data_IF_152233476169
#
_entry.id   IF_152233476169
#
_cell.length_a   1.000
_cell.length_b   1.000
_cell.length_c   1.000
_cell.angle_alpha   90.00
_cell.angle_beta   90.00
_cell.angle_gamma   90.00
#
_symmetry.space_group_name_H-M   'P 1'
#
loop_
_entity.id
_entity.type
_entity.pdbx_description
1 polymer ?
#
# COMPACT_ATOMS: atom_id res chain seq x y z
N UNK A 1 8.34 9.39 15.60
CA UNK A 1 6.98 8.87 16.45
C UNK A 1 7.63 6.82 15.83
N UNK A 2 7.25 6.36 17.08
CA UNK A 2 7.63 4.52 16.46
C UNK A 2 6.15 3.96 16.03
N UNK A 3 6.26 3.57 15.35
CA UNK A 3 5.04 2.04 15.19
C UNK A 3 5.44 0.56 15.48
N UNK A 4 4.51 -0.08 15.77
CA UNK A 4 4.45 -1.26 15.54
C UNK A 4 4.40 -2.13 14.36
N UNK A 5 5.29 -2.82 13.79
CA UNK A 5 5.29 -3.37 12.63
C UNK A 5 4.31 -4.37 12.35
N UNK A 6 4.15 -5.30 13.36
CA UNK A 6 3.43 -6.51 13.88
C UNK A 6 3.21 -7.41 12.25
N UNK A 7 5.09 -7.35 11.52
CA UNK A 7 4.91 -8.53 10.70
C UNK A 7 5.78 -9.55 11.30
N UNK A 8 5.67 -10.80 11.09
CA UNK A 8 6.36 -12.13 10.71
C UNK A 8 8.39 -11.80 10.67
N UNK A 9 8.69 -12.18 11.67
CA UNK A 9 10.43 -11.88 11.06
C UNK A 9 10.67 -10.38 10.55
N UNK A 10 9.99 -9.57 11.22
CA UNK A 10 10.43 -8.00 10.78
C UNK A 10 10.83 -7.50 12.47
N UNK A 11 11.47 -6.45 12.58
CA UNK A 11 12.04 -5.40 13.78
C UNK A 11 10.41 -5.48 14.68
N UNK A 12 10.58 -5.23 15.95
CA UNK A 12 9.13 -5.33 16.76
C UNK A 12 8.24 -3.51 16.18
N UNK A 13 9.32 -2.63 15.85
CA UNK A 13 8.94 -1.37 15.50
C UNK A 13 9.55 -0.52 14.45
N UNK A 14 9.08 0.10 13.79
CA UNK A 14 9.98 0.98 12.99
C UNK A 14 9.79 2.44 13.52
N UNK A 15 10.42 3.50 12.55
CA UNK A 15 10.31 4.67 12.80
C UNK A 15 9.17 5.02 11.58
N UNK A 16 8.49 6.35 12.40
CA UNK A 16 7.68 7.51 11.50
C UNK A 16 8.47 7.74 9.96
N UNK A 17 7.74 7.89 8.88
CA UNK A 17 8.55 7.96 7.76
C UNK A 17 8.83 6.80 7.16
N UNK A 18 8.91 5.79 7.58
CA UNK A 18 9.21 4.23 7.23
C UNK A 18 8.46 3.51 6.20
N UNK A 19 9.05 3.25 4.63
CA UNK A 19 8.35 2.80 3.64
C UNK A 19 8.99 1.51 3.70
N UNK A 20 8.07 0.22 3.73
CA UNK A 20 8.53 -1.02 3.07
C UNK A 20 8.36 -1.73 2.22
N UNK A 21 8.93 -2.52 1.27
CA UNK A 21 8.67 -2.94 0.39
C UNK A 21 8.40 -4.69 0.80
N UNK A 22 7.25 -4.80 0.09
CA UNK A 22 6.68 -6.23 0.05
C UNK A 22 6.63 -6.84 -1.26
N UNK A 23 7.53 -7.97 -1.16
CA UNK A 23 7.81 -8.48 -2.84
C UNK A 23 7.26 -9.99 -1.80
N UNK A 24 5.93 -10.45 -3.13
CA UNK A 24 5.56 -11.65 -3.01
C UNK A 24 5.17 -12.10 -4.19
N UNK A 25 4.85 -13.15 -4.98
CA UNK A 25 4.30 -13.83 -5.84
C UNK A 25 2.95 -14.00 -5.98
N UNK A 26 2.59 -13.88 -7.40
CA UNK A 26 1.19 -13.72 -7.74
C UNK A 26 -0.19 -14.46 -6.48
N UNK A 27 0.16 -15.39 -6.30
CA UNK A 27 -0.31 -16.84 -5.34
C UNK A 27 0.22 -16.60 -4.05
N UNK A 28 0.72 -15.38 -3.23
CA UNK A 28 1.28 -15.10 -1.93
C UNK A 28 0.20 -14.61 -1.53
N UNK A 29 -0.15 -15.27 0.16
CA UNK A 29 -0.91 -15.20 0.56
C UNK A 29 -1.05 -13.78 1.50
N UNK A 30 -1.50 -12.42 0.60
CA UNK A 30 -0.56 -11.48 0.98
C UNK A 30 -1.56 -10.58 1.79
N UNK A 31 -2.91 -11.64 2.02
CA UNK A 31 -4.13 -10.55 2.68
C UNK A 31 -3.64 -10.15 4.40
N UNK A 32 -3.12 -11.38 4.76
CA UNK A 32 -2.83 -11.60 6.00
C UNK A 32 -1.81 -10.65 6.18
N UNK A 33 -0.89 -10.17 6.10
CA UNK A 33 0.39 -9.47 5.69
C UNK A 33 0.23 -8.12 5.94
N UNK A 34 -0.83 -7.46 4.74
CA UNK A 34 -1.52 -6.61 4.74
C UNK A 34 -2.38 -5.82 6.39
N UNK A 35 -3.40 -7.10 6.32
CA UNK A 35 -4.05 -6.93 7.82
C UNK A 35 -3.82 -6.69 8.91
N UNK A 36 -2.23 -7.18 9.06
CA UNK A 36 -1.63 -7.33 10.03
C UNK A 36 -0.89 -5.79 10.38
N UNK A 37 -0.87 -5.66 9.10
CA UNK A 37 0.20 -4.30 9.15
C UNK A 37 -0.61 -3.26 9.18
N UNK A 38 -2.15 -3.00 8.90
CA UNK A 38 -2.95 -2.02 8.96
C UNK A 38 -3.77 -2.06 10.47
N UNK A 39 -3.65 -3.26 10.96
CA UNK A 39 -4.81 -3.48 12.22
C UNK A 39 -4.14 -3.25 13.47
N UNK A 40 -2.86 -3.01 13.66
CA UNK A 40 -2.15 -2.83 14.77
C UNK A 40 -1.52 -1.24 14.69
N UNK A 41 -1.72 -0.58 16.02
CA UNK A 41 -0.71 0.71 16.20
C UNK A 41 -1.44 1.73 15.28
N UNK A 42 -2.73 2.27 14.72
CA UNK A 42 -2.99 2.64 13.60
C UNK A 42 -4.34 3.83 13.99
N UNK A 43 -4.40 4.53 13.82
CA UNK A 43 -4.87 6.19 14.46
C UNK A 43 -5.99 5.65 12.65
N UNK A 44 -5.14 5.93 11.45
CA UNK A 44 -5.78 6.18 10.59
C UNK A 44 -4.74 5.11 9.46
N UNK A 45 -5.77 5.05 8.20
CA UNK A 45 -5.77 4.36 6.99
C UNK A 45 -5.78 4.26 5.99
N UNK A 46 -5.26 4.01 4.71
CA UNK A 46 -5.28 4.70 3.66
C UNK A 46 -5.29 3.64 2.75
N UNK A 47 -5.84 2.91 2.06
CA UNK A 47 -5.85 1.66 1.54
C UNK A 47 -5.71 2.02 -0.41
N UNK A 48 -4.27 1.89 -0.74
CA UNK A 48 -4.61 2.69 -2.73
C UNK A 48 -4.55 1.02 -3.12
N UNK A 49 -6.08 0.82 -3.74
CA UNK A 49 -6.23 -0.66 -4.37
C UNK A 49 -6.27 -0.05 -5.61
N UNK A 50 -5.18 -0.73 -6.30
CA UNK A 50 -4.61 -1.07 -7.64
C UNK A 50 -5.57 -2.08 -8.12
N UNK A 51 -5.70 -3.30 -7.78
CA UNK A 51 -6.04 -4.32 -8.24
C UNK A 51 -7.36 -4.84 -7.68
N UNK A 52 -8.14 -4.33 -6.83
CA UNK A 52 -9.58 -4.35 -6.22
C UNK A 52 -10.42 -3.51 -6.36
N UNK A 53 -11.63 -3.63 -6.63
CA UNK A 53 -12.44 -2.56 -5.98
C UNK A 53 -12.87 -2.53 -4.62
N UNK A 54 -13.12 -0.94 -4.18
CA UNK A 54 -13.51 -0.73 -2.91
C UNK A 54 -14.32 -1.26 -2.16
N UNK A 55 -15.31 -2.14 -2.77
CA UNK A 55 -15.81 -3.49 -2.22
C UNK A 55 -15.53 -4.80 -1.95
N UNK A 56 -14.01 -4.97 -2.85
CA UNK A 56 -13.39 -6.13 -2.28
C UNK A 56 -12.21 -5.84 -1.09
N UNK A 57 -11.62 -4.69 -1.12
CA UNK A 57 -11.08 -4.31 0.05
C UNK A 57 -12.49 -4.13 1.37
N UNK A 58 -13.15 -3.53 0.87
CA UNK A 58 -14.24 -3.33 2.88
C UNK A 58 -14.47 -4.92 3.46
N UNK A 59 -14.48 -5.63 2.12
CA UNK A 59 -15.16 -7.20 2.58
C UNK A 59 -13.62 -7.81 3.27
N UNK A 60 -12.35 -7.46 2.73
CA UNK A 60 -11.29 -8.11 3.31
C UNK A 60 -11.15 -7.30 4.77
N UNK A 61 -11.04 -6.09 4.74
CA UNK A 61 -10.91 -5.78 6.43
C UNK A 61 -11.84 -6.16 7.23
N UNK A 62 -13.42 -6.09 6.93
CA UNK A 62 -14.11 -6.91 7.68
C UNK A 62 -14.32 -8.59 7.92
N UNK A 63 -13.51 -8.97 6.74
CA UNK A 63 -13.20 -10.91 7.65
C UNK A 63 -11.91 -10.61 8.35
N UNK A 64 -10.96 -9.72 8.11
CA UNK A 64 -9.90 -10.36 9.37
C UNK A 64 -9.96 -8.97 10.46
N UNK A 65 -11.18 -8.75 10.61
CA UNK A 65 -11.49 -7.88 11.76
C UNK A 65 -11.09 -6.58 12.61
N UNK A 66 -10.27 -5.90 10.66
CA UNK A 66 -9.73 -4.78 11.07
C UNK A 66 -10.75 -3.85 10.75
N UNK A 67 -10.32 -2.89 11.84
CA UNK A 67 -11.41 -1.22 12.42
C UNK A 67 -12.18 -0.23 10.71
N UNK A 68 -12.55 -0.66 9.96
CA UNK A 68 -13.11 -0.27 9.02
C UNK A 68 -13.13 1.27 9.02
N UNK A 69 -13.40 1.88 10.86
CA UNK A 69 -14.08 3.15 10.55
C UNK A 69 -13.04 3.97 10.23
N UNK A 70 -11.69 3.53 10.46
CA UNK A 70 -10.16 3.88 10.33
C UNK A 70 -9.56 3.85 9.29
N UNK A 71 -10.11 3.26 7.73
CA UNK A 71 -9.61 3.23 6.73
C UNK A 71 -10.87 4.54 5.67
N UNK A 72 -9.52 4.78 4.69
CA UNK A 72 -10.35 5.77 3.59
C UNK A 72 -9.53 4.08 2.31
N UNK A 73 -9.83 3.54 1.43
CA UNK A 73 -10.11 3.55 0.50
C UNK A 73 -10.31 4.10 -0.60
N UNK A 74 -8.85 4.32 -1.65
CA UNK A 74 -8.88 4.67 -3.11
C UNK A 74 -8.92 3.65 -4.06
N UNK A 75 -9.84 3.88 -5.49
CA UNK A 75 -10.27 2.92 -5.65
C UNK A 75 -9.83 3.63 -6.99
N UNK A 76 -9.14 2.80 -7.93
CA UNK A 76 -8.68 3.16 -8.69
C UNK A 76 -9.13 2.37 -10.01
N UNK A 77 -10.06 1.29 -9.64
CA UNK A 77 -10.39 0.58 -10.76
C UNK A 77 -11.81 1.09 -11.25
N UNK A 78 -12.88 1.04 -10.05
CA UNK A 78 -14.40 0.97 -10.23
C UNK A 78 -14.43 2.40 -11.36
N UNK A 79 -13.78 3.17 -11.73
CA UNK A 79 -14.32 4.37 -12.58
C UNK A 79 -13.96 3.59 -14.05
N UNK A 80 -12.75 3.05 -14.03
CA UNK A 80 -12.13 2.47 -15.34
C UNK A 80 -13.18 1.78 -15.46
N UNK A 81 -13.48 0.03 -14.92
CA UNK A 81 -14.08 -0.81 -15.10
C UNK A 81 -15.75 0.17 -15.23
N UNK A 82 -16.30 0.92 -15.37
CA UNK A 82 -17.43 1.43 -15.20
C UNK A 82 -18.54 0.99 -14.49
N UNK A 83 -17.68 0.49 -13.11
CA UNK A 83 -18.65 -0.19 -12.18
C UNK A 83 -19.35 0.97 -11.59
N UNK A 84 -20.60 0.54 -10.69
CA UNK A 84 -21.85 1.83 -9.66
C UNK A 84 -20.50 1.83 -8.48
N UNK A 85 -20.19 3.02 -8.91
CA UNK A 85 -20.04 3.29 -7.14
C UNK A 85 -20.74 3.93 -6.12
N UNK A 86 -20.51 3.33 -4.86
CA UNK A 86 -21.19 3.44 -4.03
C UNK A 86 -20.49 5.32 -2.95
N UNK A 87 -21.46 6.26 -2.89
CA UNK A 87 -21.12 7.23 -2.14
C UNK A 87 -20.85 6.87 -0.37
N UNK A 88 -19.58 6.76 -0.01
CA UNK A 88 -19.51 6.88 1.16
C UNK A 88 -18.17 7.64 1.09
N UNK A 89 -18.22 8.69 2.81
CA UNK A 89 -17.32 9.27 3.36
C UNK A 89 -15.85 8.59 3.18
N UNK A 90 -15.74 7.17 2.95
CA UNK A 90 -14.31 6.42 3.45
C UNK A 90 -14.11 5.96 1.77
N UNK A 91 -14.69 6.13 1.17
CA UNK A 91 -14.50 5.61 -0.53
C UNK A 91 -14.37 6.97 -1.53
N UNK A 92 -12.76 6.86 -1.92
CA UNK A 92 -12.44 7.76 -3.08
C UNK A 92 -12.13 7.21 -4.10
N UNK A 93 -12.22 8.02 -5.03
CA UNK A 93 -11.99 7.33 -6.46
C UNK A 93 -11.01 8.02 -7.45
N UNK A 94 -10.35 7.85 -7.98
CA UNK A 94 -9.54 8.13 -9.51
C UNK A 94 -9.97 7.70 -10.24
N UNK A 95 -9.80 7.91 -11.90
CA UNK A 95 -9.88 7.66 -13.12
C UNK A 95 -9.46 6.40 -13.48
N UNK A 96 -8.43 5.83 -13.11
CA UNK A 96 -7.66 4.42 -13.44
C UNK A 96 -6.23 4.39 -12.49
N UNK A 97 -5.64 3.25 -12.79
CA UNK A 97 -4.39 2.73 -12.02
C UNK A 97 -3.38 3.47 -12.70
N UNK A 98 -3.36 4.26 -13.80
CA UNK A 98 -2.02 5.09 -14.40
C UNK A 98 -2.62 6.68 -14.42
N UNK A 99 -3.72 7.01 -13.28
CA UNK A 99 -3.88 8.29 -12.38
C UNK A 99 -2.90 8.51 -11.45
N UNK A 100 -1.55 7.92 -11.84
CA UNK A 100 -1.22 8.85 -11.02
C UNK A 100 -0.60 9.95 -9.76
N UNK A 101 -0.51 10.64 -10.52
CA UNK A 101 -0.87 12.25 -10.46
C UNK A 101 -2.34 12.22 -9.36
N UNK A 102 -3.33 12.16 -9.62
CA UNK A 102 -4.40 11.81 -8.57
C UNK A 102 -4.14 11.04 -7.29
N UNK A 103 -3.29 9.48 -7.78
CA UNK A 103 -3.38 8.83 -6.70
C UNK A 103 -2.63 9.59 -5.65
N UNK A 104 -1.38 10.25 -6.03
CA UNK A 104 -0.01 11.00 -5.10
C UNK A 104 -1.07 12.24 -4.35
N UNK A 105 -1.43 12.88 -5.26
CA UNK A 105 -2.46 13.69 -4.41
C UNK A 105 -3.45 13.61 -3.63
N UNK A 106 -4.45 12.46 -3.89
CA UNK A 106 -5.62 11.83 -2.61
C UNK A 106 -4.76 11.29 -1.37
N UNK A 107 -3.18 10.94 -1.76
CA UNK A 107 -2.45 10.59 -0.48
C UNK A 107 -2.24 11.63 0.32
N UNK A 108 -1.46 12.99 -0.64
CA UNK A 108 -1.20 13.94 0.03
C UNK A 108 -2.58 14.79 0.82
N UNK A 109 -3.84 15.10 0.22
CA UNK A 109 -4.77 15.02 0.88
C UNK A 109 -5.25 14.37 2.44
N UNK A 110 -5.04 13.31 1.84
CA UNK A 110 -5.41 12.67 3.28
C UNK A 110 -4.33 12.45 4.58
N UNK A 111 -3.20 12.48 4.30
CA UNK A 111 -2.30 12.61 5.35
C UNK A 111 -2.18 13.83 5.82
N UNK A 112 -2.73 14.90 5.07
CA UNK A 112 -2.20 16.65 5.32
C UNK A 112 -3.98 16.16 6.66
N UNK A 113 -5.00 15.41 6.35
CA UNK A 113 -6.53 16.06 7.22
C UNK A 113 -6.05 15.03 7.99
N UNK A 114 -5.34 14.40 8.46
CA UNK A 114 -5.64 13.28 9.63
C UNK A 114 -3.95 13.68 10.80
N UNK A 115 -4.25 13.26 11.98
CA UNK A 115 -3.47 13.66 12.91
C UNK A 115 -2.98 12.05 13.68
N UNK A 116 -2.03 11.79 13.88
CA UNK A 116 -1.69 10.66 14.83
C UNK A 116 -0.41 9.30 14.25
N UNK A 117 -0.64 8.02 14.29
CA UNK A 117 -0.81 7.25 13.84
C UNK A 117 -1.28 7.08 12.30
N UNK A 118 -0.08 7.31 11.30
CA UNK A 118 -1.24 7.15 10.03
C UNK A 118 -0.22 5.49 8.66
N UNK A 119 -1.08 4.89 8.65
CA UNK A 119 -0.76 3.84 7.38
C UNK A 119 -1.33 3.97 6.43
N UNK A 120 0.02 3.74 5.24
CA UNK A 120 -0.75 3.99 4.07
C UNK A 120 -0.07 2.40 3.08
N UNK A 121 -1.64 1.46 2.16
CA UNK A 121 -0.78 0.21 2.00
C UNK A 121 -0.95 0.74 0.32
N UNK A 122 -0.18 0.32 -0.91
CA UNK A 122 -0.55 0.51 -2.05
C UNK A 122 -0.28 -1.34 -2.36
N UNK A 123 -1.54 -1.80 -3.06
CA UNK A 123 -1.83 -3.03 -2.88
C UNK A 123 -1.19 -3.81 -4.39
N UNK A 124 -0.80 -2.83 -5.02
CA UNK A 124 0.42 -3.11 -6.44
C UNK A 124 1.16 -2.18 -6.91
N UNK A 125 2.55 -2.03 -6.67
CA UNK A 125 3.18 -0.95 -7.88
C UNK A 125 3.58 -1.91 -9.26
N UNK A 126 3.58 -2.81 -8.83
CA UNK A 126 3.48 -4.00 -10.12
C UNK A 126 1.73 -3.37 -11.23
N UNK A 127 0.80 -3.42 -10.66
CA UNK A 127 -0.35 -3.15 -11.11
C UNK A 127 -0.45 -1.48 -11.89
N UNK A 128 0.61 -0.80 -10.79
CA UNK A 128 0.30 0.85 -11.32
C UNK A 128 1.40 1.02 -12.73
N UNK A 129 2.55 0.11 -12.94
CA UNK A 129 3.64 -0.07 -13.71
C UNK A 129 2.67 -0.64 -15.04
N UNK A 130 2.04 -1.61 -14.79
CA UNK A 130 1.05 -2.17 -15.83
C UNK A 130 0.41 -0.93 -16.82
N UNK A 131 -0.59 -0.39 -16.07
CA UNK A 131 -1.16 0.78 -16.08
C UNK A 131 -0.69 1.82 -17.10
N UNK A 132 0.37 2.28 -16.06
CA UNK A 132 1.77 3.78 -16.69
C UNK A 132 2.73 3.78 -17.19
N UNK A 133 3.34 2.71 -17.13
CA UNK A 133 4.54 2.42 -17.57
C UNK A 133 5.86 2.40 -15.90
N UNK A 134 6.98 2.01 -16.24
CA UNK A 134 7.79 1.57 -15.27
C UNK A 134 8.75 2.96 -14.09
N UNK A 135 8.76 3.71 -15.18
CA UNK A 135 9.77 5.07 -15.29
C UNK A 135 8.63 5.69 -14.22
N UNK A 136 7.42 6.24 -14.65
CA UNK A 136 6.23 7.20 -13.95
C UNK A 136 5.51 6.67 -13.15
N UNK A 137 5.49 5.58 -12.79
CA UNK A 137 4.85 4.40 -11.56
C UNK A 137 6.58 4.73 -10.08
N UNK A 138 7.57 4.66 -10.95
CA UNK A 138 8.72 4.95 -9.63
C UNK A 138 8.89 6.39 -8.99
N UNK A 139 8.67 7.14 -10.44
CA UNK A 139 8.13 8.52 -9.77
C UNK A 139 7.25 8.71 -9.10
N UNK A 140 5.86 7.90 -9.05
CA UNK A 140 4.82 8.15 -7.85
C UNK A 140 5.09 7.02 -6.55
N UNK A 141 5.79 6.58 -6.51
CA UNK A 141 6.63 5.89 -5.42
C UNK A 141 7.03 6.86 -4.79
N UNK A 142 8.12 7.29 -5.54
CA UNK A 142 9.05 8.12 -4.97
C UNK A 142 8.16 9.23 -4.08
N UNK A 143 7.38 9.98 -4.76
CA UNK A 143 6.58 10.83 -4.42
C UNK A 143 5.92 10.18 -2.99
N UNK A 144 5.29 9.24 -3.02
CA UNK A 144 4.63 8.79 -1.97
C UNK A 144 5.52 8.27 -0.48
N UNK A 145 6.93 7.63 -0.50
CA UNK A 145 7.57 8.03 0.32
C UNK A 145 7.86 9.21 0.88
N UNK A 146 8.03 10.51 -0.02
CA UNK A 146 8.60 11.64 0.32
C UNK A 146 7.30 12.17 1.57
N UNK A 147 5.93 11.64 1.24
CA UNK A 147 4.57 12.26 1.94
C UNK A 147 4.72 11.08 3.23
N UNK A 148 5.08 10.02 3.17
CA UNK A 148 5.41 9.07 4.52
C UNK A 148 6.85 10.33 5.43
N UNK A 149 7.62 10.35 4.89
CA UNK A 149 8.90 11.27 5.36
C UNK A 149 8.56 12.29 5.82
N UNK A 150 7.75 12.83 5.18
CA UNK A 150 7.70 14.59 5.77
C UNK A 150 6.26 14.72 6.98
N UNK A 151 5.24 13.76 6.67
CA UNK A 151 4.35 13.81 7.81
C UNK A 151 4.57 12.37 8.86
N UNK A 152 5.80 11.90 8.68
CA UNK A 152 5.81 10.37 10.05
C UNK A 152 5.00 9.31 9.83
N UNK A 153 4.60 9.13 8.76
CA UNK A 153 3.58 7.72 8.56
C UNK A 153 4.53 7.05 8.12
N UNK A 154 3.50 5.59 8.27
CA UNK A 154 4.46 4.35 7.64
C UNK A 154 3.83 3.80 6.39
N UNK A 155 4.43 3.08 5.44
CA UNK A 155 3.87 2.58 4.08
C UNK A 155 4.24 1.12 4.12
N UNK A 156 3.48 0.41 3.85
CA UNK A 156 3.76 -1.16 2.60
C UNK A 156 3.01 -0.96 1.44
N UNK A 157 4.21 -1.35 0.59
CA UNK A 157 4.07 -1.37 -0.82
C UNK A 157 4.43 -2.72 -1.35
N UNK A 158 3.38 -3.19 -2.35
CA UNK A 158 3.43 -4.45 -2.74
C UNK A 158 4.10 -4.65 -4.32
N UNK A 159 5.14 -5.52 -4.63
CA UNK A 159 5.81 -6.11 -6.02
C UNK A 159 5.98 -6.78 -6.28
N UNK A 160 5.06 -7.44 -7.00
CA UNK A 160 5.40 -9.20 -8.09
C UNK A 160 6.76 -9.17 -8.82
N UNK A 161 7.89 -9.58 -7.95
CA UNK A 161 9.13 -9.70 -8.73
C UNK A 161 9.20 -10.47 -10.18
N UNK A 162 8.09 -11.36 -9.92
CA UNK A 162 7.82 -12.49 -11.15
C UNK A 162 7.14 -11.89 -12.90
N UNK A 163 6.90 -10.43 -12.57
CA UNK A 163 6.20 -9.56 -13.32
C UNK A 163 7.39 -8.77 -13.87
N UNK A 164 8.30 -8.31 -12.89
CA UNK A 164 9.77 -7.61 -13.35
C UNK A 164 10.71 -8.14 -13.42
N UNK A 165 11.95 -7.70 -14.01
CA UNK A 165 13.07 -7.46 -14.84
C UNK A 165 14.17 -7.77 -12.98
N UNK A 166 14.99 -8.29 -13.06
CA UNK A 166 16.03 -8.04 -11.86
C UNK A 166 16.44 -6.97 -11.57
N UNK A 167 16.75 -5.86 -12.44
CA UNK A 167 16.72 -4.61 -12.29
C UNK A 167 15.99 -3.65 -11.82
N UNK A 168 14.70 -3.66 -12.33
CA UNK A 168 13.45 -3.01 -11.81
C UNK A 168 13.13 -3.49 -9.96
N UNK A 169 13.27 -4.44 -9.86
CA UNK A 169 13.30 -5.08 -8.71
C UNK A 169 14.10 -4.59 -7.86
N UNK A 170 15.46 -4.62 -8.31
CA UNK A 170 16.53 -3.83 -7.02
C UNK A 170 16.59 -2.68 -7.14
N UNK A 171 15.81 -2.00 -8.20
CA UNK A 171 15.64 -0.30 -8.05
C UNK A 171 14.52 -0.22 -7.27
N UNK A 172 13.41 -0.82 -7.08
CA UNK A 172 12.69 -0.98 -5.79
C UNK A 172 13.32 -0.99 -4.87
N UNK A 173 13.77 -2.34 -4.65
CA UNK A 173 14.42 -2.31 -3.16
C UNK A 173 15.46 -1.67 -2.73
N UNK A 174 16.07 -0.87 -3.14
CA UNK A 174 16.89 0.33 -3.34
C UNK A 174 16.21 1.68 -2.78
N UNK A 175 14.83 1.94 -2.76
CA UNK A 175 14.50 2.70 -2.76
C UNK A 175 13.36 2.72 -0.81
N UNK A 176 13.61 1.62 -0.65
CA UNK A 176 12.64 1.37 0.64
C UNK A 176 13.66 1.06 1.81
N UNK A 177 13.20 1.60 3.09
CA UNK A 177 13.97 1.66 4.61
C UNK A 177 13.87 -0.29 4.61
N UNK A 178 13.02 -0.83 4.16
CA UNK A 178 12.96 -2.31 4.51
C UNK A 178 12.26 -3.41 3.40
N UNK A 179 12.71 -4.64 3.14
CA UNK A 179 12.36 -5.09 2.61
C UNK A 179 11.79 -6.63 3.07
N UNK A 180 10.52 -6.90 3.07
CA UNK A 180 9.71 -8.02 3.15
C UNK A 180 9.47 -9.09 2.29
N UNK A 181 10.15 -10.04 2.17
CA UNK A 181 9.54 -11.07 0.91
C UNK A 181 8.65 -12.57 1.91
N UNK A 182 7.63 -12.31 0.71
CA UNK A 182 6.47 -13.77 0.90
C UNK A 182 6.78 -14.78 0.04
N UNK A 183 7.28 -15.99 0.17
CA UNK A 183 7.74 -17.06 -0.42
C UNK A 183 6.42 -17.95 -0.71
N UNK A 184 6.48 -18.30 -2.44
CA UNK A 184 4.88 -19.19 -2.48
C UNK A 184 4.37 -20.02 -1.36
N UNK A 185 5.62 -20.85 -0.29
CA UNK A 185 5.26 -21.67 0.24
C UNK A 185 4.75 -21.03 1.85
N UNK A 186 4.35 -19.53 2.09
CA UNK A 186 3.89 -19.07 3.16
C UNK A 186 5.02 -18.51 4.04
N UNK A 187 6.18 -18.72 3.83
CA UNK A 187 7.50 -18.28 4.47
C UNK A 187 7.71 -16.81 4.25
N UNK A 188 8.23 -16.05 5.43
CA UNK A 188 8.47 -14.45 5.13
C UNK A 188 9.77 -14.44 5.93
N UNK A 189 10.66 -13.42 4.98
CA UNK A 189 11.63 -13.36 5.41
C UNK A 189 11.84 -11.71 5.43
N UNK A 190 12.77 -11.09 5.93
CA UNK A 190 12.72 -9.27 6.08
C UNK A 190 14.28 -8.99 6.09
N UNK A 191 14.78 -7.79 5.59
CA UNK A 191 16.07 -7.09 5.43
C UNK A 191 15.67 -5.61 5.84
N UNK A 192 16.60 -4.88 6.98
CA UNK A 192 16.18 -3.83 7.39
C UNK A 192 17.52 -3.35 8.28
#
# INVERSE_FOLDING_TARGET
>A
MDYELAIENTPDTISGGTGVLLLHPSTGETDRIDTEFLATDTDHMLIISTRTTAREVEQKLEYYEVDETRATILDTLSIERGYTRRRSDNVRYVSSPDDLDGIVEDAREWIESHDGKLRITVDSITEMAYYADDDRTREAVEDLLDLLGEHGAVGLFHLSPEVHDEEIVDGYRDLFDGVVELSADGTVTSEF
#
